data_IF_236478679941
#
_entry.id   IF_236478679941
#
_cell.length_a   1.000
_cell.length_b   1.000
_cell.length_c   1.000
_cell.angle_alpha   90.00
_cell.angle_beta   90.00
_cell.angle_gamma   90.00
#
_symmetry.space_group_name_H-M   'P 1'
#
loop_
_entity.id
_entity.type
_entity.pdbx_description
1 polymer ?
#
# COMPACT_ATOMS: atom_id res chain seq x y z
N UNK A 1 19.59 5.41 -6.72
CA UNK A 1 19.93 4.30 -6.79
C UNK A 1 18.95 3.20 -6.32
N UNK A 2 18.54 2.05 -6.91
CA UNK A 2 17.75 0.81 -6.53
C UNK A 2 18.11 0.00 -5.12
N UNK A 3 19.47 0.65 -4.47
CA UNK A 3 20.26 0.51 -3.60
C UNK A 3 19.22 0.51 -2.41
N UNK A 4 18.29 1.97 -2.47
CA UNK A 4 17.78 2.64 -0.78
C UNK A 4 16.59 1.93 -0.94
N UNK A 5 15.86 1.21 -1.67
CA UNK A 5 14.56 0.35 -1.43
C UNK A 5 15.32 -0.54 -0.24
N UNK A 6 14.09 -0.15 1.00
CA UNK A 6 13.40 -1.27 1.89
C UNK A 6 12.52 -1.69 2.25
N UNK A 7 12.08 -2.95 2.10
CA UNK A 7 10.82 -3.49 2.01
C UNK A 7 9.48 -3.13 3.61
N UNK A 8 10.69 -3.00 4.65
CA UNK A 8 10.13 -2.49 6.09
C UNK A 8 9.38 -1.42 5.66
N UNK A 9 10.33 -0.11 4.84
CA UNK A 9 9.79 0.77 4.74
C UNK A 9 8.43 1.37 3.56
N UNK A 10 8.71 -0.23 2.28
CA UNK A 10 7.58 -0.48 1.59
C UNK A 10 6.32 -0.97 2.34
N UNK A 11 6.29 -1.99 3.05
CA UNK A 11 5.43 -2.96 3.97
C UNK A 11 5.49 -2.27 5.60
N UNK A 12 4.63 -1.24 6.20
CA UNK A 12 4.69 -0.97 7.36
C UNK A 12 4.65 -2.45 8.37
N UNK A 13 3.54 -3.25 7.69
CA UNK A 13 3.58 -3.98 8.80
C UNK A 13 4.29 -5.04 9.08
N UNK A 14 4.98 -5.45 8.22
CA UNK A 14 6.00 -6.34 8.42
C UNK A 14 7.09 -6.24 9.37
N UNK A 15 7.33 -5.01 9.93
CA UNK A 15 8.26 -4.40 11.04
C UNK A 15 7.35 -5.02 12.19
N UNK A 16 6.30 -4.92 12.64
CA UNK A 16 5.47 -5.13 13.58
C UNK A 16 5.38 -6.10 14.09
N UNK A 17 5.32 -7.28 13.48
CA UNK A 17 5.27 -8.39 13.55
C UNK A 17 6.50 -9.19 14.50
N UNK A 18 7.33 -8.68 14.41
CA UNK A 18 8.33 -9.20 14.92
C UNK A 18 8.54 -8.51 16.28
N UNK A 19 7.85 -7.40 16.59
CA UNK A 19 7.58 -6.99 17.53
C UNK A 19 7.22 -7.51 18.98
N UNK A 20 7.51 -7.44 19.95
CA UNK A 20 6.77 -7.85 21.34
C UNK A 20 5.84 -6.76 21.66
N UNK A 21 4.84 -6.54 22.56
CA UNK A 21 3.36 -6.12 22.42
C UNK A 21 3.90 -4.46 22.85
N UNK A 22 4.86 -4.72 24.21
CA UNK A 22 5.63 -3.61 24.80
C UNK A 22 6.08 -2.90 23.62
N UNK A 23 6.91 -3.27 23.12
CA UNK A 23 7.82 -2.30 21.95
C UNK A 23 7.13 -1.92 20.53
N UNK A 24 5.32 -2.56 20.19
CA UNK A 24 4.98 -2.04 19.22
C UNK A 24 4.30 -1.01 19.67
N UNK A 25 4.12 -1.57 20.93
CA UNK A 25 3.31 -0.12 21.43
C UNK A 25 3.77 1.37 21.79
N UNK A 26 5.20 1.11 21.80
CA UNK A 26 6.23 2.40 22.37
C UNK A 26 6.12 2.86 20.41
N UNK A 27 6.54 1.64 19.97
CA UNK A 27 6.64 2.70 18.50
C UNK A 27 5.54 3.60 17.54
N UNK A 28 4.54 2.64 18.10
CA UNK A 28 3.03 3.39 17.59
C UNK A 28 3.06 4.72 17.69
N UNK A 29 3.07 4.48 19.19
CA UNK A 29 2.67 6.07 20.12
C UNK A 29 3.62 6.74 19.77
N UNK A 30 4.50 7.00 18.89
CA UNK A 30 5.54 8.14 18.56
C UNK A 30 5.59 8.06 16.78
N UNK A 31 4.39 7.10 15.87
CA UNK A 31 4.36 7.63 14.46
C UNK A 31 3.88 8.17 13.84
N UNK A 32 3.81 9.20 13.36
CA UNK A 32 2.87 9.98 12.74
C UNK A 32 2.28 8.85 11.76
N UNK A 33 0.44 9.76 11.22
CA UNK A 33 0.00 9.35 10.64
C UNK A 33 0.20 9.53 9.37
N UNK A 34 0.27 8.84 8.11
CA UNK A 34 0.78 9.19 6.77
C UNK A 34 -1.05 8.74 6.16
N UNK A 35 -1.12 9.98 5.97
CA UNK A 35 -3.14 9.92 4.59
C UNK A 35 -2.30 9.09 3.39
N UNK A 36 -3.23 8.06 2.84
CA UNK A 36 -3.25 7.68 1.58
C UNK A 36 -4.23 8.85 0.82
N UNK A 37 -3.57 9.37 -0.21
CA UNK A 37 -4.73 10.33 -1.14
C UNK A 37 -5.20 9.34 -2.35
N UNK A 38 -6.00 9.17 -2.56
CA UNK A 38 -6.74 7.90 -3.37
C UNK A 38 -7.04 8.67 -4.54
N UNK A 39 -6.81 8.76 -5.44
CA UNK A 39 -7.59 9.18 -6.75
C UNK A 39 -7.69 8.06 -8.02
N UNK A 40 -8.78 8.42 -8.93
CA UNK A 40 -9.40 7.65 -9.75
C UNK A 40 -8.47 7.49 -10.97
N UNK A 41 -8.48 6.76 -11.38
CA UNK A 41 -7.89 6.84 -12.81
C UNK A 41 -8.93 7.39 -13.97
N UNK A 42 -8.74 8.20 -14.43
CA UNK A 42 -9.14 8.86 -15.37
C UNK A 42 -8.43 8.66 -16.47
N UNK A 43 -9.21 8.38 -17.52
CA UNK A 43 -8.56 7.60 -18.92
C UNK A 43 -10.22 8.12 -20.20
N UNK A 44 -9.42 8.31 -21.09
CA UNK A 44 -10.08 8.58 -22.35
C UNK A 44 -10.70 6.89 -22.54
N UNK A 45 -9.89 5.97 -22.83
CA UNK A 45 -10.84 4.58 -23.20
C UNK A 45 -10.99 3.70 -21.35
N UNK A 46 -12.24 3.42 -21.17
CA UNK A 46 -12.11 2.75 -20.23
C UNK A 46 -11.93 0.76 -20.33
N UNK A 47 -11.53 0.27 -19.92
CA UNK A 47 -11.80 -1.17 -19.91
C UNK A 47 -10.64 -1.44 -21.32
N UNK A 48 -10.07 -0.56 -22.02
CA UNK A 48 -9.57 -1.04 -23.05
C UNK A 48 -8.09 -1.56 -23.33
N UNK A 49 -8.06 -2.72 -23.65
CA UNK A 49 -6.44 -3.26 -24.37
C UNK A 49 -5.97 -4.10 -25.42
N UNK A 50 -4.97 -3.83 -26.02
CA UNK A 50 -4.42 -4.04 -27.04
C UNK A 50 -3.60 -5.54 -26.70
N UNK A 51 -3.72 -6.26 -27.88
CA UNK A 51 -3.32 -7.50 -28.20
C UNK A 51 -1.71 -7.00 -29.17
N UNK A 52 -0.89 -7.79 -28.43
CA UNK A 52 0.40 -7.43 -28.47
C UNK A 52 1.04 -9.23 -28.67
N UNK A 53 1.86 -9.71 -30.02
CA UNK A 53 2.36 -10.42 -30.47
C UNK A 53 4.26 -10.66 -29.57
N UNK A 54 3.90 -11.78 -29.24
CA UNK A 54 5.62 -11.55 -27.91
C UNK A 54 6.53 -12.64 -28.55
N UNK A 55 5.80 -13.21 -29.84
CA UNK A 55 6.57 -14.62 -29.62
C UNK A 55 6.06 -15.86 -29.68
N UNK A 56 6.70 -17.14 -29.33
CA UNK A 56 6.25 -18.00 -29.50
C UNK A 56 6.79 -19.10 -27.64
N UNK A 57 6.04 -19.67 -27.37
CA UNK A 57 6.82 -20.84 -26.07
C UNK A 57 7.89 -21.72 -26.66
N UNK A 58 8.19 -22.89 -25.94
CA UNK A 58 8.69 -23.63 -26.25
C UNK A 58 8.48 -24.96 -27.11
N UNK A 59 7.24 -24.33 -26.86
CA UNK A 59 6.36 -25.75 -27.75
C UNK A 59 5.73 -25.40 -29.33
N UNK A 60 6.39 -23.80 -29.91
CA UNK A 60 5.90 -23.27 -30.72
C UNK A 60 4.23 -22.95 -30.82
N UNK A 61 3.78 -22.78 -29.71
CA UNK A 61 2.65 -21.95 -29.18
C UNK A 61 2.76 -20.77 -29.51
N UNK A 62 1.88 -19.74 -29.56
CA UNK A 62 1.73 -18.19 -30.03
C UNK A 62 1.81 -17.78 -28.94
N UNK A 63 2.39 -16.37 -28.50
CA UNK A 63 1.60 -15.85 -27.20
C UNK A 63 1.42 -14.47 -27.20
N UNK A 64 0.93 -14.07 -26.62
CA UNK A 64 -0.29 -12.88 -27.07
C UNK A 64 0.07 -12.11 -26.24
N UNK A 65 0.19 -11.18 -25.66
CA UNK A 65 -0.33 -10.08 -24.46
C UNK A 65 -0.78 -9.20 -24.75
N UNK A 66 -1.86 -9.06 -23.60
CA UNK A 66 -2.83 -7.59 -23.10
C UNK A 66 -2.55 -7.03 -22.53
N UNK A 67 -2.06 -5.61 -23.44
CA UNK A 67 -1.69 -4.47 -23.18
C UNK A 67 -2.67 -3.47 -22.52
N UNK A 68 -2.74 -2.99 -21.24
CA UNK A 68 -4.07 -1.93 -21.42
C UNK A 68 -3.57 -0.52 -22.49
N UNK A 69 -4.83 -0.27 -22.93
CA UNK A 69 -4.94 1.16 -23.57
C UNK A 69 -5.51 1.96 -23.42
N UNK A 70 -5.31 2.93 -22.72
CA UNK A 70 -6.42 4.05 -21.79
C UNK A 70 -6.64 5.48 -22.73
N UNK A 71 -5.75 5.06 -23.81
CA UNK A 71 -5.65 6.34 -24.71
C UNK A 71 -5.06 7.87 -23.52
N UNK A 72 -5.95 9.03 -23.71
CA UNK A 72 -5.12 10.41 -23.34
C UNK A 72 -5.29 9.78 -21.38
N UNK A 73 -4.87 9.72 -20.80
CA UNK A 73 -4.46 9.96 -19.76
C UNK A 73 -5.23 11.62 -18.85
N UNK A 74 -6.01 11.64 -18.38
CA UNK A 74 -6.33 12.69 -17.79
C UNK A 74 -6.03 12.65 -16.02
N UNK A 75 -6.08 11.67 -15.26
CA UNK A 75 -5.49 11.36 -13.97
C UNK A 75 -5.05 9.76 -13.63
N UNK A 76 -4.12 9.89 -13.36
CA UNK A 76 -3.38 8.79 -12.80
C UNK A 76 -4.09 8.01 -11.56
N UNK A 77 -4.86 6.94 -11.53
CA UNK A 77 -5.09 6.72 -10.11
C UNK A 77 -4.04 5.77 -9.33
N UNK A 78 -4.57 6.19 -8.02
CA UNK A 78 -3.64 5.36 -6.90
C UNK A 78 -3.79 4.01 -6.95
N UNK A 79 -3.03 3.04 -6.96
CA UNK A 79 -2.76 1.73 -7.14
C UNK A 79 -3.29 0.99 -5.61
N UNK A 80 -4.20 0.51 -6.21
CA UNK A 80 -4.64 -0.43 -4.52
C UNK A 80 -4.19 -1.75 -4.44
N UNK A 81 -2.86 -1.68 -3.50
CA UNK A 81 -2.24 -2.62 -3.45
C UNK A 81 -1.43 -2.39 -2.22
N UNK A 82 -0.65 -3.66 -1.83
CA UNK A 82 -0.23 -3.68 -0.08
C UNK A 82 0.41 -2.85 0.31
N UNK A 83 0.61 -2.25 -0.38
CA UNK A 83 1.62 -0.70 0.22
C UNK A 83 0.44 -0.24 0.65
N UNK A 84 -0.59 0.70 -0.03
CA UNK A 84 -1.79 1.45 0.19
C UNK A 84 -2.06 0.99 1.25
N UNK A 85 -2.95 -0.04 1.27
CA UNK A 85 -4.02 -0.71 2.01
C UNK A 85 -3.03 -1.01 3.18
N UNK A 86 -2.03 -1.75 3.40
CA UNK A 86 -0.99 -1.66 4.79
C UNK A 86 -0.45 -0.11 5.74
N UNK A 87 -0.52 1.04 4.95
CA UNK A 87 -0.29 2.20 5.54
C UNK A 87 -1.52 2.28 6.21
N UNK A 88 -3.22 2.12 5.10
CA UNK A 88 -4.25 2.16 6.25
C UNK A 88 -4.12 1.43 7.27
N UNK A 89 -4.03 0.36 7.75
CA UNK A 89 -3.64 -0.44 8.34
C UNK A 89 -2.64 -0.13 9.36
N UNK A 90 -1.32 0.27 9.13
CA UNK A 90 -1.06 0.85 10.24
C UNK A 90 -1.23 2.34 10.81
N UNK A 91 -1.85 2.87 9.61
CA UNK A 91 -2.75 4.13 10.61
C UNK A 91 -3.69 3.90 11.80
N UNK A 92 -4.70 2.88 11.61
CA UNK A 92 -5.66 1.99 12.54
C UNK A 92 -4.94 1.99 13.63
N UNK A 93 -4.06 0.91 13.63
CA UNK A 93 -3.23 0.53 14.58
C UNK A 93 -2.01 1.87 15.64
N UNK A 94 -2.19 2.67 14.50
CA UNK A 94 -1.21 4.21 15.44
C UNK A 94 -2.50 4.42 16.19
N UNK A 95 -3.97 5.10 15.61
CA UNK A 95 -4.56 5.80 16.33
C UNK A 95 -5.55 4.98 17.36
N UNK A 96 -5.22 3.60 17.40
CA UNK A 96 -5.89 2.61 18.37
C UNK A 96 -5.00 2.38 19.20
N UNK A 97 -3.85 2.62 19.13
CA UNK A 97 -2.58 2.66 20.63
C UNK A 97 -2.47 4.37 20.96
N UNK A 98 -2.58 4.89 20.01
CA UNK A 98 -2.73 6.12 20.70
C UNK A 98 -4.09 6.68 21.87
N UNK A 99 -5.13 6.12 21.78
CA UNK A 99 -6.29 6.03 22.18
C UNK A 99 -6.14 5.02 23.74
N UNK A 100 -6.19 4.43 23.17
CA UNK A 100 -5.98 3.12 24.23
C UNK A 100 -4.76 3.48 25.30
N UNK A 101 -3.59 4.74 24.73
CA UNK A 101 -2.94 5.42 25.62
C UNK A 101 -3.45 6.56 26.96
N UNK A 102 -4.50 7.06 25.77
CA UNK A 102 -5.02 8.04 26.29
C UNK A 102 -6.27 7.70 27.69
N UNK A 103 -6.87 6.49 27.17
CA UNK A 103 -7.52 5.82 27.89
C UNK A 103 -6.96 5.04 29.07
N UNK A 104 -5.27 5.07 29.25
CA UNK A 104 -5.26 4.73 30.65
C UNK A 104 -4.34 5.56 31.55
N UNK A 105 -4.47 7.25 30.86
CA UNK A 105 -4.61 8.31 31.14
C UNK A 105 -5.16 8.61 32.41
N UNK A 106 -6.79 8.47 31.53
CA UNK A 106 -8.05 9.11 32.26
C UNK A 106 -8.22 7.97 33.17
N UNK A 107 -8.15 6.87 33.24
CA UNK A 107 -8.06 6.56 34.62
C UNK A 107 -7.24 6.37 35.75
N UNK A 108 -6.20 6.84 35.44
CA UNK A 108 -4.87 7.22 36.29
C UNK A 108 -5.21 8.59 37.09
N UNK A 109 -6.33 9.48 36.01
CA UNK A 109 -6.79 10.48 36.97
C UNK A 109 -7.79 10.36 38.07
N UNK A 110 -8.54 9.31 37.92
CA UNK A 110 -10.04 9.17 38.40
C UNK A 110 -9.79 8.31 40.04
#
# INVERSE_FOLDING_TARGET
MANDFNLADYYKMEELKNLDDSDMRERLALEPITPVYWKDHIAELADVRAEVDIGKDKDGNPLIQHIRNDGIIFQEGTPVNAEHLGQMEYNDLINFTKISMMEDVIKALQ
#
